data_IF_076867379668
#
_entry.id   IF_076867379668
#
_cell.length_a   1.000
_cell.length_b   1.000
_cell.length_c   1.000
_cell.angle_alpha   90.00
_cell.angle_beta   90.00
_cell.angle_gamma   90.00
#
_symmetry.space_group_name_H-M   'P 1'
#
loop_
_entity.id
_entity.type
_entity.pdbx_description
1 polymer ?
#
# COMPACT_ATOMS: atom_id res chain seq x y z
N UNK A 1 -3.47 -10.87 31.45
CA UNK A 1 -4.06 -10.15 29.68
C UNK A 1 -2.63 -10.38 29.30
N UNK A 2 -2.22 -10.66 28.04
CA UNK A 2 -0.91 -10.54 27.71
C UNK A 2 -0.06 -9.55 27.15
N UNK A 3 0.59 -8.91 28.05
CA UNK A 3 1.15 -7.76 27.86
C UNK A 3 2.16 -7.78 26.60
N UNK A 4 1.68 -6.69 25.95
CA UNK A 4 2.41 -7.27 24.47
C UNK A 4 3.43 -5.87 24.57
N UNK A 5 4.48 -6.72 24.44
CA UNK A 5 5.79 -5.44 25.12
C UNK A 5 5.47 -4.56 23.46
N UNK A 6 5.79 -3.19 24.06
CA UNK A 6 5.58 -1.79 23.58
C UNK A 6 6.47 -1.47 22.06
N UNK A 7 7.48 -2.37 21.75
CA UNK A 7 8.00 -2.80 20.66
C UNK A 7 7.45 -3.04 19.72
N UNK A 8 6.94 -4.34 20.14
CA UNK A 8 5.36 -5.07 19.48
C UNK A 8 4.74 -4.42 18.80
N UNK A 9 4.30 -3.34 19.86
CA UNK A 9 2.67 -2.54 19.41
C UNK A 9 3.66 -1.10 18.36
N UNK A 10 4.82 -0.61 18.56
CA UNK A 10 5.19 0.52 17.60
C UNK A 10 4.90 -0.77 16.13
N UNK A 11 6.02 -1.58 16.11
CA UNK A 11 6.39 -2.56 14.65
C UNK A 11 4.78 -2.71 14.02
N UNK A 12 3.82 -3.13 14.75
CA UNK A 12 2.68 -3.41 14.34
C UNK A 12 1.94 -2.33 13.60
N UNK A 13 2.12 -0.96 14.16
CA UNK A 13 1.54 0.17 14.22
C UNK A 13 2.40 0.90 12.55
N UNK A 14 3.70 0.77 12.59
CA UNK A 14 4.03 0.90 10.94
C UNK A 14 3.98 0.04 10.27
N UNK A 15 3.47 -1.41 10.18
CA UNK A 15 3.63 -2.13 9.45
C UNK A 15 2.20 -1.47 8.66
N UNK A 16 1.05 -1.51 9.45
CA UNK A 16 -0.31 -0.95 9.10
C UNK A 16 -0.78 0.39 8.67
N UNK A 17 0.81 1.27 9.20
CA UNK A 17 0.61 2.93 8.08
C UNK A 17 1.54 2.53 7.06
N UNK A 18 2.48 1.92 6.81
CA UNK A 18 3.31 1.03 5.81
C UNK A 18 2.03 0.43 4.78
N UNK A 19 1.16 -0.05 4.99
CA UNK A 19 0.06 -0.82 4.19
C UNK A 19 -0.82 0.24 3.11
N UNK A 20 -0.68 1.15 4.32
CA UNK A 20 -1.69 2.45 3.87
C UNK A 20 -1.78 2.88 1.88
N UNK A 21 -0.52 3.13 1.57
CA UNK A 21 -0.14 3.13 0.04
C UNK A 21 -0.94 2.34 -0.81
N UNK A 22 -0.22 1.01 -0.38
CA UNK A 22 -0.81 -0.41 -1.32
C UNK A 22 -2.40 -0.60 -1.27
N UNK A 23 -3.00 -0.01 -0.16
CA UNK A 23 -4.87 0.32 -0.14
C UNK A 23 -5.14 1.31 -1.19
N UNK A 24 -4.16 2.58 -0.52
CA UNK A 24 -4.78 3.21 -1.75
C UNK A 24 -5.23 3.40 -3.05
N UNK A 25 -4.03 2.53 -3.50
CA UNK A 25 -3.78 1.62 -4.84
C UNK A 25 -4.98 0.78 -5.39
N UNK A 26 -5.02 -0.04 -4.42
CA UNK A 26 -6.08 -0.91 -5.10
C UNK A 26 -7.38 -0.08 -4.87
N UNK A 27 -7.71 1.17 -4.02
CA UNK A 27 -8.82 1.90 -4.26
C UNK A 27 -9.10 2.80 -5.59
N UNK A 28 -7.66 3.06 -5.76
CA UNK A 28 -7.77 3.87 -7.13
C UNK A 28 -8.08 3.14 -8.31
N UNK A 29 -7.29 1.73 -8.13
CA UNK A 29 -7.90 0.75 -9.09
C UNK A 29 -9.62 0.69 -9.11
N UNK A 30 -10.11 0.37 -7.88
CA UNK A 30 -11.59 0.33 -7.91
C UNK A 30 -12.37 1.45 -8.59
N UNK A 31 -12.10 2.44 -8.54
CA UNK A 31 -12.28 3.88 -8.56
C UNK A 31 -12.39 4.15 -10.20
N UNK A 32 -11.11 3.88 -10.69
CA UNK A 32 -11.08 3.73 -12.68
C UNK A 32 -11.78 2.65 -13.30
N UNK A 33 -12.32 1.60 -12.82
CA UNK A 33 -13.10 0.16 -12.66
C UNK A 33 -14.78 1.09 -12.93
N UNK A 34 -15.47 1.71 -11.12
CA UNK A 34 -16.16 2.32 -11.43
C UNK A 34 -16.64 3.26 -12.14
N UNK A 35 -15.59 4.47 -12.38
CA UNK A 35 -15.95 5.49 -13.09
C UNK A 35 -15.89 5.41 -14.48
N UNK A 36 -16.37 3.84 -14.83
CA UNK A 36 -15.94 3.32 -16.31
C UNK A 36 -14.94 3.91 -17.07
N UNK A 37 -13.85 4.31 -16.65
CA UNK A 37 -12.37 4.66 -17.44
C UNK A 37 -11.83 3.65 -17.62
N UNK A 38 -12.19 2.39 -17.08
CA UNK A 38 -11.87 1.15 -17.48
C UNK A 38 -13.02 0.42 -18.41
N UNK A 39 -13.04 0.31 -19.84
CA UNK A 39 -14.24 -0.55 -20.02
C UNK A 39 -13.13 -2.02 -21.10
N UNK A 40 -14.13 -2.49 -20.79
CA UNK A 40 -13.25 -4.37 -21.57
C UNK A 40 -12.17 -3.80 -22.71
N UNK A 41 -13.13 -3.02 -23.21
CA UNK A 41 -12.19 -2.92 -24.35
C UNK A 41 -10.84 -1.77 -24.25
N UNK A 42 -10.57 -1.18 -23.82
CA UNK A 42 -9.39 -0.27 -23.00
C UNK A 42 -8.19 -1.11 -23.50
N UNK A 43 -7.67 -1.20 -24.58
CA UNK A 43 -5.90 -1.33 -24.73
C UNK A 43 -4.71 -0.91 -23.29
N UNK A 44 -4.37 -2.40 -22.78
CA UNK A 44 -3.56 -1.94 -21.91
C UNK A 44 -3.68 -2.19 -20.70
N UNK A 45 -4.95 -1.72 -20.42
CA UNK A 45 -5.89 -1.96 -18.97
C UNK A 45 -4.49 -2.48 -17.94
N UNK A 46 -4.55 -3.96 -18.10
CA UNK A 46 -4.21 -4.68 -17.22
C UNK A 46 -2.84 -4.30 -16.89
N UNK A 47 -1.81 -3.51 -17.87
CA UNK A 47 -0.46 -3.07 -17.70
C UNK A 47 -0.46 -2.07 -16.40
N UNK A 48 -1.64 -0.83 -16.97
CA UNK A 48 -1.34 0.14 -15.92
C UNK A 48 -1.64 -0.41 -14.59
N UNK A 49 -2.91 -1.58 -14.56
CA UNK A 49 -3.11 -1.66 -13.30
C UNK A 49 -2.03 -2.21 -12.19
N UNK A 50 -1.36 -3.39 -13.37
CA UNK A 50 0.18 -3.84 -12.76
C UNK A 50 0.59 -2.75 -12.42
N UNK A 51 1.18 -1.79 -12.75
CA UNK A 51 1.97 -0.57 -12.63
C UNK A 51 1.70 0.23 -11.27
N UNK A 52 -0.12 0.14 -11.62
CA UNK A 52 -0.41 1.12 -10.09
C UNK A 52 -0.28 0.98 -9.12
N UNK A 53 -0.62 -1.29 -9.62
CA UNK A 53 -0.06 -1.86 -7.79
C UNK A 53 1.24 -1.97 -7.29
N UNK A 54 2.32 -2.29 -8.39
CA UNK A 54 3.55 -2.32 -8.23
C UNK A 54 3.91 -1.09 -7.44
N UNK A 55 3.89 0.28 -7.87
CA UNK A 55 4.07 1.69 -7.51
C UNK A 55 3.33 1.42 -6.16
N UNK A 56 2.30 0.90 -5.80
CA UNK A 56 2.06 1.01 -4.83
C UNK A 56 2.31 0.10 -3.65
N UNK A 57 3.12 -1.17 -4.13
CA UNK A 57 3.38 -2.33 -3.06
C UNK A 57 5.11 -1.44 -2.87
N UNK A 58 5.78 -0.84 -4.23
CA UNK A 58 6.82 -0.29 -3.80
C UNK A 58 7.20 0.77 -2.97
N UNK A 59 6.26 2.03 -3.13
CA UNK A 59 6.19 3.37 -2.05
C UNK A 59 5.45 2.40 -0.45
N UNK A 60 4.79 1.51 -0.01
CA UNK A 60 4.49 0.58 0.92
C UNK A 60 6.07 0.19 1.53
N UNK A 61 6.36 -0.74 0.34
CA UNK A 61 8.25 -0.90 1.41
C UNK A 61 8.92 0.27 1.53
N UNK A 62 8.81 1.42 0.71
CA UNK A 62 9.75 2.46 0.88
C UNK A 62 9.99 2.98 2.38
N UNK A 63 7.94 3.25 2.53
CA UNK A 63 7.87 3.61 3.81
C UNK A 63 7.82 3.23 5.11
N UNK A 64 7.90 1.72 4.72
CA UNK A 64 8.25 1.00 5.60
C UNK A 64 9.87 0.79 6.18
N UNK A 65 10.66 1.10 5.51
CA UNK A 65 12.14 0.90 5.24
C UNK A 65 12.33 1.98 6.13
N UNK A 66 11.51 3.55 5.69
CA UNK A 66 11.99 4.40 5.91
C UNK A 66 11.50 4.64 7.82
N UNK A 67 10.07 4.35 8.19
CA UNK A 67 9.40 4.56 9.26
C UNK A 67 10.69 3.13 10.30
N UNK A 68 10.95 2.02 9.74
CA UNK A 68 12.03 1.57 10.38
C UNK A 68 13.45 2.24 10.95
N UNK A 69 14.03 2.58 9.88
CA UNK A 69 15.11 3.18 9.99
C UNK A 69 14.95 4.32 10.69
N UNK A 70 14.02 5.19 11.06
CA UNK A 70 13.46 6.09 11.94
C UNK A 70 13.75 5.72 13.47
N UNK A 71 13.13 4.69 13.89
CA UNK A 71 12.69 4.00 15.32
C UNK A 71 14.33 3.76 15.86
N UNK A 72 15.30 3.40 14.54
CA UNK A 72 16.64 2.58 15.41
C UNK A 72 17.49 4.41 15.33
N UNK A 73 17.65 5.49 15.23
CA UNK A 73 18.41 6.53 15.05
C UNK A 73 17.86 7.26 16.44
#
# INVERSE_FOLDING_TARGET
MPEIPKSRTRLVLDIILAFLPWVVSMYALYWFEYAAIWIPETPHRDKISLAILVLGMGASFFLYSYLTRRDRT
#
